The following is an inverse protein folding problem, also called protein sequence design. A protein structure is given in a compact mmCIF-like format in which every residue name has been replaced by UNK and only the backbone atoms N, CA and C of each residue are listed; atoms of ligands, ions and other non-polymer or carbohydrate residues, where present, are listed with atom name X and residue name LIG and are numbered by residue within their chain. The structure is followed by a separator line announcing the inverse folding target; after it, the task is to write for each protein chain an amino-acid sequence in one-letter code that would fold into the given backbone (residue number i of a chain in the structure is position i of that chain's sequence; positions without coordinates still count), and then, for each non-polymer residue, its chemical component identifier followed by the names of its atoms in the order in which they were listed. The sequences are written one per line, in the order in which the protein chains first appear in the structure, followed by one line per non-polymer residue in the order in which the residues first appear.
data_IF_265140532625
#
_entry.id   IF_265140532625
#
_cell.length_a   1.000
_cell.length_b   1.000
_cell.length_c   1.000
_cell.angle_alpha   90.00
_cell.angle_beta   90.00
_cell.angle_gamma   90.00
#
_symmetry.space_group_name_H-M   'P 1'
#
loop_
_entity.id
_entity.type
_entity.pdbx_description
1 polymer ?
#
# COMPACT_ATOMS: atom_id res chain seq x y z
N UNK A 1 10.94 -16.14 21.34
CA UNK A 1 11.10 -16.41 19.91
C UNK A 1 10.04 -16.38 19.01
N UNK A 2 8.16 -17.04 19.58
CA UNK A 2 7.46 -16.79 18.47
C UNK A 2 6.68 -15.03 18.46
N UNK A 3 7.68 -13.98 18.57
CA UNK A 3 7.37 -13.12 17.84
C UNK A 3 8.19 -11.93 17.11
N UNK A 4 9.02 -12.99 16.42
CA UNK A 4 10.43 -12.63 16.10
C UNK A 4 10.17 -12.47 14.17
N UNK A 5 10.17 -11.01 13.50
CA UNK A 5 9.70 -10.69 12.60
C UNK A 5 10.77 -10.43 11.77
N UNK A 6 11.44 -11.58 10.72
CA UNK A 6 12.73 -11.16 10.69
C UNK A 6 12.72 -9.84 8.88
N UNK A 7 13.42 -8.82 8.69
CA UNK A 7 13.77 -7.99 8.13
C UNK A 7 14.90 -8.60 6.65
N UNK A 8 14.33 -8.32 5.69
CA UNK A 8 15.39 -8.36 4.32
C UNK A 8 15.65 -7.05 4.45
N UNK A 9 17.41 -6.67 4.49
CA UNK A 9 18.24 -5.85 3.97
C UNK A 9 18.56 -5.78 2.16
N UNK A 10 17.82 -5.50 1.85
CA UNK A 10 18.24 -5.38 0.10
C UNK A 10 19.09 -4.44 -0.21
N UNK A 11 20.63 -4.35 -1.19
CA UNK A 11 21.15 -3.74 -1.52
C UNK A 11 20.36 -2.45 -2.29
N UNK A 12 21.21 -1.19 -1.92
CA UNK A 12 20.81 0.22 -2.17
C UNK A 12 20.10 0.37 -3.79
N UNK A 13 21.42 -0.32 -4.86
CA UNK A 13 21.16 0.02 -6.15
C UNK A 13 19.55 -1.10 -6.20
N UNK A 14 18.76 -1.86 -5.54
CA UNK A 14 18.08 -2.72 -6.03
C UNK A 14 16.37 -2.13 -5.10
N UNK A 15 16.91 -1.21 -4.44
CA UNK A 15 15.91 0.07 -3.53
C UNK A 15 15.66 0.92 -4.57
N UNK A 16 16.91 1.60 -5.14
CA UNK A 16 16.52 2.40 -6.33
C UNK A 16 15.97 2.44 -7.49
N UNK A 17 15.61 0.98 -7.72
CA UNK A 17 15.13 0.31 -9.08
C UNK A 17 14.15 0.06 -8.89
N UNK A 18 13.65 -0.72 -7.48
CA UNK A 18 11.93 -1.08 -6.82
C UNK A 18 11.03 0.54 -7.17
N UNK A 19 12.20 1.07 -6.69
CA UNK A 19 11.33 2.87 -6.48
C UNK A 19 10.61 3.27 -7.66
N UNK A 20 12.21 3.57 -8.40
CA UNK A 20 11.52 3.73 -9.97
C UNK A 20 10.11 3.07 -10.52
N UNK A 21 10.22 1.48 -10.68
CA UNK A 21 9.23 1.16 -11.02
C UNK A 21 7.98 1.44 -10.62
N UNK A 22 7.95 1.69 -8.93
CA UNK A 22 6.67 1.95 -8.36
C UNK A 22 6.19 3.24 -8.72
N UNK A 23 7.18 4.10 -8.59
CA UNK A 23 6.83 5.19 -9.46
C UNK A 23 6.16 5.10 -10.59
N UNK A 24 6.77 4.46 -11.77
CA UNK A 24 6.22 4.31 -13.03
C UNK A 24 4.96 3.46 -12.94
N UNK A 25 4.58 2.79 -12.39
CA UNK A 25 3.12 1.71 -12.13
C UNK A 25 2.11 2.43 -11.31
N UNK A 26 2.94 3.51 -10.62
CA UNK A 26 1.82 4.11 -9.62
C UNK A 26 0.36 4.90 -10.36
N UNK A 27 0.36 5.46 -11.58
CA UNK A 27 -0.41 5.93 -12.21
C UNK A 27 -1.63 5.00 -13.11
N UNK A 28 -1.11 4.10 -13.54
CA UNK A 28 -1.98 2.48 -14.03
C UNK A 28 -2.74 2.03 -12.30
N UNK A 29 -1.72 1.50 -11.54
CA UNK A 29 -2.39 1.31 -10.31
C UNK A 29 -3.62 1.83 -9.68
N UNK A 30 -3.90 3.70 -10.01
CA UNK A 30 -5.38 4.16 -9.77
C UNK A 30 -6.00 3.37 -10.23
N UNK A 31 -5.79 3.36 -11.97
CA UNK A 31 -7.38 2.03 -12.23
C UNK A 31 -7.22 0.77 -12.30
N UNK A 32 -6.46 0.32 -11.46
CA UNK A 32 -6.31 -1.39 -11.21
C UNK A 32 -6.48 -1.67 -9.86
N UNK A 33 -6.72 -0.68 -8.71
CA UNK A 33 -6.91 -1.02 -7.18
C UNK A 33 -8.73 -0.77 -7.56
N UNK A 34 -9.16 -1.25 -5.94
CA UNK A 34 -10.62 -1.13 -5.61
C UNK A 34 -10.95 -0.02 -5.24
N UNK A 35 -11.94 0.67 -5.48
CA UNK A 35 -12.24 2.35 -4.39
C UNK A 35 -11.64 1.92 -3.04
N UNK A 36 -12.36 0.75 -2.51
CA UNK A 36 -12.00 0.28 -1.24
C UNK A 36 -10.67 0.28 -0.62
N UNK A 37 -9.89 -0.18 -1.73
CA UNK A 37 -8.86 0.12 -1.44
C UNK A 37 -7.50 1.08 -1.07
N UNK A 38 -7.91 1.30 0.43
CA UNK A 38 -6.88 2.64 1.20
C UNK A 38 -5.50 2.16 1.23
N UNK A 39 -5.15 0.79 1.15
CA UNK A 39 -3.83 0.64 1.85
C UNK A 39 -2.66 0.76 0.81
N UNK A 40 -1.41 1.68 0.99
CA UNK A 40 -0.38 1.63 -0.12
C UNK A 40 -0.78 2.37 -1.38
N UNK A 41 -1.89 3.34 -1.24
CA UNK A 41 -2.31 4.53 -2.45
C UNK A 41 -1.69 5.94 -1.60
N UNK A 42 -1.18 6.20 -2.63
CA UNK A 42 -0.36 7.61 -2.62
C UNK A 42 -1.54 8.68 -2.56
N UNK A 43 -1.60 9.24 -1.13
CA UNK A 43 -2.82 10.41 -0.66
C UNK A 43 -4.09 9.79 -0.17
N UNK A 44 -3.99 8.72 0.13
CA UNK A 44 -4.88 8.08 1.02
C UNK A 44 -4.92 7.79 2.49
N UNK A 45 -5.41 7.84 3.49
CA UNK A 45 -5.10 8.07 5.03
C UNK A 45 -6.02 6.75 5.86
N UNK A 46 -4.53 5.90 6.20
CA UNK A 46 -5.58 4.55 7.00
C UNK A 46 -7.38 4.70 7.74
N UNK A 47 -7.19 6.41 8.22
CA UNK A 47 -8.87 6.14 8.27
C UNK A 47 -9.74 6.11 7.54
N UNK A 48 -9.50 6.41 6.19
CA UNK A 48 -10.18 6.54 5.10
C UNK A 48 -10.80 5.08 4.72
N UNK A 49 -10.05 4.05 5.45
CA UNK A 49 -10.30 2.42 5.10
C UNK A 49 -11.41 1.85 6.32
N UNK A 50 -10.93 2.65 7.76
CA UNK A 50 -12.44 2.42 8.67
C UNK A 50 -13.47 2.88 8.26
N UNK A 51 -13.47 4.15 7.95
CA UNK A 51 -14.77 5.09 7.61
C UNK A 51 -15.18 3.97 6.46
N UNK A 52 -14.89 3.89 4.95
CA UNK A 52 -15.23 2.83 4.74
C UNK A 52 -16.48 1.34 5.25
N UNK A 53 -14.50 1.12 6.05
CA UNK A 53 -15.86 -0.32 6.78
C UNK A 53 -16.70 -0.23 7.49
N UNK A 54 -17.10 1.26 8.57
CA UNK A 54 -17.88 1.48 9.19
C UNK A 54 -19.15 1.60 8.01
N UNK A 55 -19.46 2.45 7.18
CA UNK A 55 -19.93 2.78 6.13
C UNK A 55 -20.58 1.66 5.29
N UNK A 56 -19.75 0.56 4.98
CA UNK A 56 -20.47 -1.23 4.82
C UNK A 56 -21.00 -1.95 5.41
N UNK A 57 -21.27 -1.71 7.12
CA UNK A 57 -21.55 -2.67 8.26
C UNK A 57 -22.65 -1.94 8.37
N UNK A 58 -22.99 -0.53 8.88
CA UNK A 58 -24.07 0.30 8.84
C UNK A 58 -25.07 0.23 7.99
N UNK A 59 -24.98 -0.39 6.64
CA UNK A 59 -26.07 -0.47 5.71
C UNK A 59 -26.21 -2.20 5.70
#
# INVERSE_FOLDING_TARGET
MKKFRPICLSNCSVKIFSKAMTNRVSPVGRRLLSPCQSAFVRGKFILESVVTAHEGIHE
#
